data_IF_237454456924
#
_entry.id   IF_237454456924
#
_cell.length_a   1.000
_cell.length_b   1.000
_cell.length_c   1.000
_cell.angle_alpha   90.00
_cell.angle_beta   90.00
_cell.angle_gamma   90.00
#
_symmetry.space_group_name_H-M   'P 1'
#
loop_
_entity.id
_entity.type
_entity.pdbx_description
1 polymer ?
#
# COMPACT_ATOMS: atom_id res chain seq x y z
N UNK A 1 -53.07 17.19 22.19
CA UNK A 1 -51.67 17.45 23.10
C UNK A 1 -49.86 17.65 22.34
N UNK A 2 -49.62 16.41 21.82
CA UNK A 2 -48.21 16.51 21.34
C UNK A 2 -47.71 17.08 20.08
N UNK A 3 -48.71 16.71 19.37
CA UNK A 3 -48.61 17.55 17.91
C UNK A 3 -48.33 18.99 17.88
N UNK A 4 -49.30 19.73 18.66
CA UNK A 4 -48.93 21.16 19.11
C UNK A 4 -47.41 21.45 19.16
N UNK A 5 -46.90 20.51 20.60
CA UNK A 5 -45.68 20.85 20.58
C UNK A 5 -44.67 20.54 19.89
N UNK A 6 -45.39 19.84 18.88
CA UNK A 6 -44.02 19.07 18.12
C UNK A 6 -44.30 19.90 16.76
N UNK A 7 -45.20 20.51 16.49
CA UNK A 7 -44.95 22.04 15.68
C UNK A 7 -44.05 23.03 15.88
N UNK A 8 -44.13 23.28 17.11
CA UNK A 8 -43.74 24.59 17.54
C UNK A 8 -42.38 24.48 17.57
N UNK A 9 -41.58 22.54 17.66
CA UNK A 9 -40.40 22.70 18.15
C UNK A 9 -39.53 22.19 16.46
N UNK A 10 -40.27 21.96 15.82
CA UNK A 10 -40.06 21.62 14.52
C UNK A 10 -40.21 23.18 13.45
N UNK A 11 -40.82 24.27 13.97
CA UNK A 11 -41.06 25.41 13.74
C UNK A 11 -39.68 26.57 14.29
N UNK A 12 -39.46 25.98 15.03
CA UNK A 12 -38.01 26.48 15.88
C UNK A 12 -36.53 26.01 15.45
N UNK A 13 -36.60 24.40 14.98
CA UNK A 13 -35.42 24.04 14.88
C UNK A 13 -35.11 25.22 13.14
N UNK A 14 -36.19 24.97 12.48
CA UNK A 14 -35.83 25.18 11.49
C UNK A 14 -35.82 26.72 11.27
N UNK A 15 -36.58 27.56 12.00
CA UNK A 15 -36.11 29.02 12.14
C UNK A 15 -33.97 29.71 12.54
N UNK A 16 -33.88 28.22 12.94
CA UNK A 16 -32.37 28.40 13.46
C UNK A 16 -31.59 28.02 12.56
N UNK A 17 -31.20 28.83 11.61
CA UNK A 17 -30.66 28.54 10.09
C UNK A 17 -29.11 27.81 10.43
N UNK A 18 -28.87 27.80 11.08
CA UNK A 18 -27.34 27.07 11.20
C UNK A 18 -27.72 25.78 11.73
N UNK A 19 -28.46 25.86 12.58
CA UNK A 19 -28.21 24.70 13.41
C UNK A 19 -29.03 23.40 12.46
N UNK A 20 -30.35 23.73 11.98
CA UNK A 20 -30.58 22.65 11.18
C UNK A 20 -29.88 22.59 9.61
N UNK A 21 -29.11 23.60 9.04
CA UNK A 21 -28.17 23.38 7.89
C UNK A 21 -27.01 22.16 8.78
N UNK A 22 -26.58 22.53 9.96
CA UNK A 22 -25.59 21.64 10.62
C UNK A 22 -25.72 20.12 10.76
N UNK A 23 -27.52 20.19 11.21
CA UNK A 23 -28.02 18.95 11.35
C UNK A 23 -27.91 18.12 10.05
N UNK A 24 -28.58 18.62 9.45
CA UNK A 24 -28.23 17.85 7.91
C UNK A 24 -27.24 17.72 6.71
N UNK A 25 -26.33 18.57 6.61
CA UNK A 25 -25.22 18.84 5.82
C UNK A 25 -23.94 17.86 6.46
N UNK A 26 -24.18 17.81 7.28
CA UNK A 26 -22.85 17.23 7.99
C UNK A 26 -23.24 15.51 8.14
N UNK A 27 -24.24 15.01 7.87
CA UNK A 27 -24.42 13.63 8.02
C UNK A 27 -24.71 13.49 6.40
N UNK A 28 -25.28 14.11 5.86
CA UNK A 28 -25.09 13.84 4.40
C UNK A 28 -24.04 13.87 3.36
N UNK A 29 -23.02 15.22 4.04
CA UNK A 29 -21.29 14.92 3.65
C UNK A 29 -20.76 13.77 4.01
N UNK A 30 -20.96 13.47 5.64
CA UNK A 30 -20.43 11.77 5.81
C UNK A 30 -20.77 10.80 4.97
N UNK A 31 -22.09 10.66 4.73
CA UNK A 31 -22.46 9.64 4.07
C UNK A 31 -22.43 9.36 2.06
N UNK A 32 -21.70 10.67 1.91
CA UNK A 32 -21.10 11.28 0.60
C UNK A 32 -19.92 10.56 0.59
N UNK A 33 -19.40 11.12 1.56
CA UNK A 33 -17.91 10.87 1.38
C UNK A 33 -17.09 9.12 1.76
N UNK A 34 -18.54 8.47 2.79
CA UNK A 34 -18.59 7.18 2.72
C UNK A 34 -18.52 6.23 1.36
N UNK A 35 -19.90 6.59 1.08
CA UNK A 35 -20.19 6.25 -0.59
C UNK A 35 -19.55 6.27 -1.47
N UNK A 36 -18.74 7.35 -1.36
CA UNK A 36 -17.67 7.42 -2.24
C UNK A 36 -16.34 6.68 -2.16
N UNK A 37 -16.13 6.61 -0.90
CA UNK A 37 -14.64 5.21 -0.30
C UNK A 37 -15.18 4.19 -0.84
N UNK A 38 -16.15 3.41 -0.98
CA UNK A 38 -17.24 2.36 -1.18
C UNK A 38 -16.29 1.90 -2.84
N UNK A 39 -16.38 2.78 -3.82
CA UNK A 39 -15.98 2.29 -4.83
C UNK A 39 -14.58 2.29 -5.11
N UNK A 40 -13.72 2.27 -3.76
CA UNK A 40 -12.73 1.93 -3.89
C UNK A 40 -12.86 0.61 -3.56
N UNK A 41 -12.20 -0.32 -5.26
CA UNK A 41 -11.96 -1.45 -5.03
C UNK A 41 -10.82 -1.75 -4.29
N UNK A 42 -11.10 -2.61 -2.60
CA UNK A 42 -10.07 -3.23 -2.05
C UNK A 42 -9.07 -4.08 -2.37
N UNK A 43 -8.11 -3.48 -2.94
CA UNK A 43 -7.01 -3.91 -3.20
C UNK A 43 -6.26 -5.22 -2.80
N UNK A 44 -6.64 -6.69 -3.81
CA UNK A 44 -6.39 -7.64 -3.29
C UNK A 44 -4.75 -7.51 -2.63
N UNK A 45 -4.91 -7.93 -1.52
CA UNK A 45 -3.61 -7.85 -0.93
C UNK A 45 -2.77 -9.18 -1.38
N UNK A 46 -1.93 -9.06 -2.38
CA UNK A 46 -0.91 -9.91 -2.33
C UNK A 46 0.26 -10.70 -1.94
N UNK A 47 -0.32 -12.24 -1.59
CA UNK A 47 0.43 -13.09 -0.74
C UNK A 47 1.50 -13.58 -1.88
N UNK A 48 2.62 -13.50 -1.26
CA UNK A 48 3.49 -14.68 -2.07
C UNK A 48 3.67 -16.10 -1.13
N UNK A 49 3.72 -17.03 -2.17
CA UNK A 49 3.25 -18.22 -1.66
C UNK A 49 4.62 -19.17 -2.27
N UNK A 50 4.79 -19.94 -1.70
CA UNK A 50 5.89 -21.30 -2.08
C UNK A 50 5.44 -22.58 -1.61
N UNK A 51 5.17 -23.58 -3.16
CA UNK A 51 4.69 -25.17 -2.35
C UNK A 51 5.91 -25.92 -2.36
N UNK A 52 6.11 -25.87 -1.55
CA UNK A 52 7.33 -27.22 -1.03
C UNK A 52 7.37 -28.61 -0.94
N UNK A 53 5.76 -28.93 -0.39
CA UNK A 53 4.93 -30.26 -0.72
C UNK A 53 4.34 -30.92 -1.67
N UNK A 54 3.73 -30.07 -2.69
CA UNK A 54 2.95 -30.00 -3.78
C UNK A 54 2.14 -31.34 -3.96
N UNK A 55 1.35 -31.13 -2.98
CA UNK A 55 0.41 -32.13 -2.18
C UNK A 55 -0.88 -32.03 -2.88
N UNK A 56 -1.86 -32.73 -3.03
CA UNK A 56 -2.96 -32.50 -3.57
C UNK A 56 -3.54 -31.61 -2.48
N UNK A 57 -3.17 -31.92 -0.63
CA UNK A 57 -3.61 -30.85 0.38
C UNK A 57 -3.01 -29.29 0.07
N UNK A 58 -1.39 -29.39 -0.62
CA UNK A 58 -1.47 -27.65 -0.48
C UNK A 58 -2.20 -27.21 -1.56
N UNK A 59 -2.25 -27.78 -2.70
CA UNK A 59 -3.52 -27.13 -4.08
C UNK A 59 -4.23 -26.76 -3.41
N UNK A 60 -5.64 -27.58 -2.74
CA UNK A 60 -6.23 -27.04 -2.65
C UNK A 60 -6.57 -26.06 -1.23
N UNK A 61 -5.71 -25.77 -0.75
CA UNK A 61 -5.43 -25.37 -0.12
C UNK A 61 -5.41 -23.68 -0.36
N UNK A 62 -4.02 -23.69 -1.79
CA UNK A 62 -4.06 -21.95 -2.30
C UNK A 62 -5.12 -21.74 -3.21
N UNK A 63 -5.98 -22.87 -3.80
CA UNK A 63 -6.98 -22.62 -3.98
C UNK A 63 -8.14 -21.44 -3.26
N UNK A 64 -8.44 -22.35 -2.12
CA UNK A 64 -9.58 -21.62 -1.35
C UNK A 64 -8.72 -20.33 -0.85
N UNK A 65 -7.48 -19.75 -1.40
CA UNK A 65 -6.91 -18.55 -0.49
C UNK A 65 -7.39 -17.58 -1.81
N UNK A 66 -7.38 -18.32 -2.67
CA UNK A 66 -7.88 -17.33 -4.68
C UNK A 66 -9.18 -17.26 -4.28
N UNK A 67 -9.86 -18.06 -3.92
CA UNK A 67 -11.25 -17.84 -3.75
C UNK A 67 -11.83 -16.87 -2.59
N UNK A 68 -11.25 -16.67 -2.04
CA UNK A 68 -10.96 -15.49 -0.89
C UNK A 68 -11.18 -13.67 -1.65
N UNK A 69 -12.25 -13.15 -1.38
CA UNK A 69 -12.30 -12.13 -1.72
C UNK A 69 -11.23 -10.94 -1.25
N UNK A 70 -9.93 -10.55 -1.65
CA UNK A 70 -9.29 -9.22 -1.26
C UNK A 70 -7.86 -9.90 -0.94
N UNK A 71 -7.76 -11.48 -1.41
CA UNK A 71 -6.69 -12.16 -1.79
C UNK A 71 -6.09 -12.61 -3.09
N UNK A 72 -4.99 -12.38 -3.18
CA UNK A 72 -4.49 -12.60 -4.81
C UNK A 72 -3.18 -13.55 -4.43
N UNK A 73 -2.69 -14.58 -4.65
CA UNK A 73 -1.49 -15.21 -4.06
C UNK A 73 -0.74 -15.20 -6.17
N UNK A 74 0.38 -15.09 -4.97
CA UNK A 74 1.79 -14.99 -6.08
C UNK A 74 2.85 -16.54 -5.83
N UNK A 75 2.63 -16.65 -6.76
CA UNK A 75 3.25 -17.68 -6.94
C UNK A 75 5.30 -17.16 -6.95
N UNK A 76 6.20 -17.85 -5.52
CA UNK A 76 7.38 -17.38 -5.70
C UNK A 76 8.05 -18.50 -5.80
N UNK A 77 9.23 -18.63 -6.96
CA UNK A 77 9.93 -19.27 -7.11
C UNK A 77 11.45 -19.03 -5.99
N UNK A 78 11.95 -20.53 -5.51
CA UNK A 78 12.84 -20.78 -4.43
C UNK A 78 13.94 -19.97 -5.21
N UNK A 79 14.56 -19.07 -4.34
CA UNK A 79 15.81 -18.33 -4.92
C UNK A 79 15.59 -16.95 -5.38
N UNK A 80 14.39 -16.37 -5.16
CA UNK A 80 14.03 -14.81 -5.88
C UNK A 80 14.00 -13.82 -5.04
N UNK A 81 14.01 -14.15 -4.34
CA UNK A 81 14.29 -12.90 -2.65
C UNK A 81 15.23 -12.42 -2.37
N UNK A 82 16.50 -13.34 -2.60
CA UNK A 82 17.58 -13.35 -1.76
C UNK A 82 18.45 -12.38 -2.84
N UNK A 83 17.90 -11.43 -3.97
CA UNK A 83 18.22 -10.21 -4.50
C UNK A 83 18.15 -8.83 -4.13
N UNK A 84 18.46 -8.60 -2.90
CA UNK A 84 18.07 -6.42 -2.36
C UNK A 84 18.26 -6.03 -3.63
N UNK A 85 17.42 -5.77 -4.04
CA UNK A 85 17.10 -4.19 -4.72
C UNK A 85 18.23 -3.19 -4.09
N UNK A 86 19.73 -3.65 -4.75
CA UNK A 86 21.01 -2.40 -4.53
C UNK A 86 20.33 -1.20 -5.02
N UNK A 87 20.51 -0.17 -4.05
CA UNK A 87 19.42 1.04 -4.32
C UNK A 87 19.76 2.01 -5.62
N UNK A 88 18.75 1.97 -6.32
CA UNK A 88 19.58 3.16 -7.36
C UNK A 88 19.20 4.70 -7.22
N UNK A 89 20.46 5.27 -6.03
CA UNK A 89 20.77 6.36 -6.30
C UNK A 89 22.48 6.52 -6.12
N UNK A 90 22.79 6.90 -7.16
CA UNK A 90 23.43 8.02 -7.26
C UNK A 90 24.11 8.11 -8.86
N UNK A 91 23.75 9.00 -9.91
CA UNK A 91 24.24 9.73 -10.78
C UNK A 91 24.89 11.09 -9.79
N UNK A 92 26.31 11.15 -9.81
CA UNK A 92 26.90 12.40 -10.05
C UNK A 92 28.38 12.23 -10.32
N UNK A 93 27.99 12.22 -11.83
CA UNK A 93 29.81 13.03 -12.32
C UNK A 93 28.64 14.42 -12.76
N UNK A 94 30.27 15.31 -12.29
CA UNK A 94 31.33 15.62 -12.44
C UNK A 94 32.49 16.26 -11.63
N UNK A 95 33.50 16.05 -12.64
CA UNK A 95 34.94 17.07 -12.66
C UNK A 95 35.29 17.87 -11.25
N UNK A 96 36.87 17.56 -11.54
CA UNK A 96 38.09 18.22 -11.04
C UNK A 96 37.81 18.53 -9.43
N UNK A 97 38.95 18.00 -8.50
CA UNK A 97 40.37 18.80 -8.96
C UNK A 97 41.47 17.83 -8.55
N UNK A 98 42.87 17.42 -8.80
CA UNK A 98 43.96 17.00 -8.02
C UNK A 98 44.68 17.11 -6.96
N UNK A 99 44.92 16.20 -6.40
CA UNK A 99 46.52 16.34 -5.69
C UNK A 99 47.09 14.76 -5.16
N UNK A 100 47.74 14.34 -5.97
CA UNK A 100 48.52 13.58 -5.95
C UNK A 100 49.01 12.84 -4.82
N UNK A 101 49.18 11.81 -4.04
CA UNK A 101 50.34 11.16 -3.48
C UNK A 101 50.76 9.87 -3.45
N UNK A 102 51.99 9.58 -4.12
CA UNK A 102 52.68 8.49 -4.43
C UNK A 102 53.02 7.38 -3.71
N UNK A 103 53.46 6.47 -4.49
CA UNK A 103 54.31 4.97 -3.68
C UNK A 103 52.91 3.77 -3.29
N UNK A 104 52.80 2.81 -3.46
CA UNK A 104 54.41 1.89 -3.92
C UNK A 104 54.06 0.53 -4.67
N UNK A 105 55.07 -0.12 -5.52
CA UNK A 105 55.07 -0.99 -6.90
C UNK A 105 55.68 -2.07 -5.65
N UNK A 106 55.14 -3.48 -5.58
CA UNK A 106 55.86 -4.40 -5.34
C UNK A 106 55.25 -5.81 -5.85
N UNK A 107 55.38 -5.79 -7.03
CA UNK A 107 56.02 -6.72 -7.96
C UNK A 107 55.79 -8.07 -7.35
N UNK A 108 54.94 -8.67 -8.27
CA UNK A 108 54.84 -10.26 -8.33
C UNK A 108 56.47 -10.86 -9.29
N UNK A 109 56.78 -12.01 -9.12
CA UNK A 109 57.63 -12.56 -10.19
C UNK A 109 56.30 -12.99 -11.42
N UNK A 110 56.85 -13.24 -12.63
CA UNK A 110 56.44 -13.47 -13.64
C UNK A 110 56.89 -14.99 -14.33
N UNK A 111 56.17 -15.90 -14.73
CA UNK A 111 56.04 -17.38 -15.54
C UNK A 111 57.63 -17.64 -15.89
N UNK A 112 57.51 -18.87 -16.01
CA UNK A 112 58.22 -20.02 -16.66
C UNK A 112 59.54 -20.64 -16.71
N UNK A 113 60.27 -21.96 -17.62
CA UNK A 113 59.00 -22.31 -18.00
C UNK A 113 58.78 -23.71 -17.64
#
# INVERSE_FOLDING_TARGET
MFISIAKKEIKLLIKEKGTFFWLLVLPILFIVLFGSMSSMKTQAVKIPYMDQDQTTASRQFIQSLEQMKGIQTVYTKPGANERHPAGKQRKQFPGRTGTGHKRRQIIGPARTP
#
